data_IF_085823819010
#
_entry.id   IF_085823819010
#
_cell.length_a   1.000
_cell.length_b   1.000
_cell.length_c   1.000
_cell.angle_alpha   90.00
_cell.angle_beta   90.00
_cell.angle_gamma   90.00
#
_symmetry.space_group_name_H-M   'P 1'
#
loop_
_entity.id
_entity.type
_entity.pdbx_description
1 polymer ?
#
# COMPACT_ATOMS: atom_id res chain seq x y z
N UNK A 1 -17.33 5.26 32.08
CA UNK A 1 -16.27 5.68 31.97
C UNK A 1 -14.62 4.52 30.88
N UNK A 2 -14.57 4.01 31.26
CA UNK A 2 -13.39 2.93 30.77
C UNK A 2 -13.99 2.77 29.01
N UNK A 3 -15.12 2.60 28.85
CA UNK A 3 -15.28 2.60 27.39
C UNK A 3 -15.06 3.95 26.82
N UNK A 4 -15.42 5.45 27.24
CA UNK A 4 -15.00 6.32 26.54
C UNK A 4 -13.69 6.67 26.46
N UNK A 5 -12.84 5.99 27.16
CA UNK A 5 -11.68 5.93 27.12
C UNK A 5 -11.08 5.06 26.36
N UNK A 6 -11.24 3.70 26.16
CA UNK A 6 -10.98 3.19 24.87
C UNK A 6 -10.92 3.75 23.68
N UNK A 7 -13.03 4.11 23.44
CA UNK A 7 -12.91 4.56 22.21
C UNK A 7 -12.13 6.02 21.94
N UNK A 8 -11.74 6.68 22.68
CA UNK A 8 -10.60 7.70 21.97
C UNK A 8 -9.30 7.59 21.75
N UNK A 9 -8.93 6.73 22.26
CA UNK A 9 -7.55 6.16 21.97
C UNK A 9 -7.71 4.82 21.28
N UNK A 10 -8.78 4.43 19.98
CA UNK A 10 -8.89 3.85 19.23
C UNK A 10 -9.05 4.85 18.21
N UNK A 11 -9.76 6.03 18.16
CA UNK A 11 -10.02 7.78 17.64
C UNK A 11 -8.57 8.05 17.03
N UNK A 12 -7.85 8.37 18.03
CA UNK A 12 -6.64 9.09 18.06
C UNK A 12 -6.04 8.04 17.27
N UNK A 13 -5.71 7.20 17.43
CA UNK A 13 -4.88 6.11 16.58
C UNK A 13 -5.28 6.16 15.14
N UNK A 14 -6.52 6.21 15.10
CA UNK A 14 -7.37 6.31 13.35
C UNK A 14 -6.69 7.92 12.81
N UNK A 15 -6.55 8.42 13.52
CA UNK A 15 -5.91 9.83 13.14
C UNK A 15 -4.89 10.10 12.64
N UNK A 16 -3.69 9.77 13.54
CA UNK A 16 -2.51 9.36 13.08
C UNK A 16 -1.55 9.16 12.16
N UNK A 17 -3.11 7.95 11.71
CA UNK A 17 -2.50 7.09 10.39
C UNK A 17 -2.85 7.87 9.35
N UNK A 18 -4.19 8.69 9.57
CA UNK A 18 -4.95 9.35 8.85
C UNK A 18 -3.71 10.40 8.09
N UNK A 19 -3.16 11.03 9.04
CA UNK A 19 -2.31 12.43 8.74
C UNK A 19 -0.92 11.91 8.30
N UNK A 20 -0.45 11.00 8.67
CA UNK A 20 0.31 10.12 8.18
C UNK A 20 0.70 9.76 6.78
N UNK A 21 -0.86 9.36 5.99
CA UNK A 21 -0.80 9.18 4.66
C UNK A 21 -1.00 10.45 4.12
N UNK A 22 -1.36 11.41 4.44
CA UNK A 22 -1.48 12.87 4.27
C UNK A 22 -0.01 13.32 3.64
N UNK A 23 0.45 13.26 4.67
CA UNK A 23 2.14 14.01 5.17
C UNK A 23 2.88 13.15 4.29
N UNK A 24 2.83 11.36 4.13
CA UNK A 24 3.87 10.74 3.00
C UNK A 24 3.74 11.01 1.71
N UNK A 25 2.12 11.45 1.39
CA UNK A 25 1.37 11.43 -0.08
C UNK A 25 2.04 12.82 -0.51
N UNK A 26 2.17 14.14 0.11
CA UNK A 26 2.49 15.51 0.32
C UNK A 26 4.17 15.15 -0.12
N UNK A 27 4.72 14.74 0.71
CA UNK A 27 6.35 14.18 0.73
C UNK A 27 6.58 13.75 -0.97
N UNK A 28 6.18 12.74 -1.79
CA UNK A 28 6.29 11.86 -2.41
C UNK A 28 5.80 12.84 -3.41
N UNK A 29 4.84 13.48 -3.59
CA UNK A 29 4.65 14.75 -4.60
C UNK A 29 5.56 15.71 -4.54
N UNK A 30 6.01 15.68 -4.02
CA UNK A 30 7.69 16.83 -4.04
C UNK A 30 8.90 16.11 -4.34
N UNK A 31 8.96 15.05 -3.65
CA UNK A 31 9.98 14.06 -4.07
C UNK A 31 10.15 14.30 -5.44
N UNK A 32 8.91 13.37 -6.10
CA UNK A 32 8.73 12.99 -7.61
C UNK A 32 8.92 14.06 -8.78
N UNK A 33 9.14 15.49 -8.27
CA UNK A 33 9.20 15.92 -9.27
C UNK A 33 10.96 15.98 -9.32
N UNK A 34 11.50 15.96 -8.41
CA UNK A 34 13.26 15.52 -8.41
C UNK A 34 14.05 14.42 -8.49
N UNK A 35 13.30 13.34 -8.67
CA UNK A 35 13.06 12.00 -8.51
C UNK A 35 13.20 11.06 -10.33
N UNK A 36 13.09 10.31 -10.72
CA UNK A 36 12.55 9.55 -11.65
C UNK A 36 11.14 8.93 -11.04
N UNK A 37 10.26 8.79 -11.50
CA UNK A 37 9.15 8.40 -11.27
C UNK A 37 9.38 6.76 -10.89
N UNK A 38 10.15 6.07 -11.58
CA UNK A 38 10.64 4.64 -11.39
C UNK A 38 11.67 4.43 -10.15
N UNK A 39 12.21 5.43 -9.49
CA UNK A 39 13.34 5.46 -9.12
C UNK A 39 12.17 5.35 -7.04
N UNK A 40 11.58 6.05 -7.39
CA UNK A 40 10.32 6.59 -6.90
C UNK A 40 9.06 5.36 -6.46
N UNK A 41 8.77 4.74 -7.19
CA UNK A 41 8.56 3.68 -7.15
C UNK A 41 9.18 2.45 -6.53
N UNK A 42 10.47 2.32 -6.84
CA UNK A 42 10.98 1.12 -6.15
C UNK A 42 11.40 1.81 -4.16
N UNK A 43 11.55 2.93 -4.28
CA UNK A 43 12.24 3.29 -2.85
C UNK A 43 10.06 2.73 -2.07
N UNK A 44 9.51 3.27 -2.81
CA UNK A 44 8.48 3.53 -2.14
C UNK A 44 7.67 1.64 -1.90
N UNK A 45 8.24 0.96 -3.10
CA UNK A 45 7.69 -0.74 -2.96
C UNK A 45 8.84 -1.50 -1.28
N UNK A 46 10.21 -1.07 -1.24
CA UNK A 46 10.81 -1.12 -0.25
C UNK A 46 10.59 -0.78 1.08
N UNK A 47 9.69 0.69 0.62
CA UNK A 47 9.30 0.72 2.60
C UNK A 47 8.57 -0.08 2.74
N UNK A 48 7.17 -0.26 1.84
CA UNK A 48 6.17 -1.09 1.96
C UNK A 48 6.67 -2.83 2.56
N UNK A 49 7.61 -2.95 2.12
CA UNK A 49 8.09 -4.31 2.10
C UNK A 49 8.77 -4.52 3.63
N UNK A 50 9.37 -3.34 3.84
CA UNK A 50 9.88 -4.03 5.48
C UNK A 50 8.38 -3.42 6.27
N UNK A 51 7.56 -2.73 5.62
CA UNK A 51 6.48 -2.40 7.12
C UNK A 51 5.63 -4.49 6.93
N UNK A 52 5.89 -4.90 5.96
CA UNK A 52 5.32 -6.51 6.01
C UNK A 52 5.99 -7.50 6.46
N UNK A 53 7.31 -7.50 6.60
CA UNK A 53 8.60 -7.98 7.40
C UNK A 53 7.91 -7.22 9.13
N UNK A 54 7.71 -6.49 9.01
CA UNK A 54 7.80 -5.66 10.51
C UNK A 54 5.99 -6.59 10.97
N UNK A 55 4.96 -6.35 10.09
CA UNK A 55 3.68 -6.92 10.71
C UNK A 55 4.08 -8.69 10.99
N UNK A 56 4.56 -9.55 10.06
CA UNK A 56 5.27 -10.90 10.18
C UNK A 56 5.81 -11.29 11.45
N UNK A 57 6.86 -10.51 11.62
CA UNK A 57 7.52 -10.52 13.29
C UNK A 57 7.04 -10.56 14.09
N UNK A 58 5.68 -9.32 14.26
CA UNK A 58 4.75 -9.08 15.05
C UNK A 58 3.61 -10.03 15.62
N UNK A 59 2.87 -10.56 14.33
CA UNK A 59 2.26 -11.92 14.80
C UNK A 59 3.25 -13.13 15.07
N UNK A 60 4.04 -13.28 14.56
CA UNK A 60 5.03 -14.30 14.53
C UNK A 60 5.13 -14.44 16.54
N UNK A 61 6.14 -13.53 16.65
CA UNK A 61 6.29 -13.31 18.17
C UNK A 61 5.32 -13.08 19.08
N UNK A 62 4.16 -12.35 19.21
CA UNK A 62 2.85 -12.17 19.64
C UNK A 62 3.58 -10.66 20.55
N UNK A 63 4.00 -9.88 19.62
CA UNK A 63 4.70 -8.50 19.86
C UNK A 63 3.73 -7.55 20.45
N UNK A 64 3.57 -6.66 21.34
CA UNK A 64 2.75 -5.66 21.92
C UNK A 64 2.17 -4.63 20.74
N UNK A 65 0.84 -4.22 21.22
CA UNK A 65 0.31 -3.85 20.16
C UNK A 65 0.82 -2.60 19.43
N UNK A 66 1.88 -1.74 19.66
CA UNK A 66 2.23 -0.85 19.61
C UNK A 66 2.94 -1.21 18.35
N UNK A 67 3.97 -1.92 18.06
CA UNK A 67 4.78 -2.50 17.56
C UNK A 67 3.98 -3.12 15.81
N UNK A 68 2.62 -3.77 16.26
CA UNK A 68 1.60 -3.55 15.00
C UNK A 68 1.25 -2.55 14.50
N UNK A 69 0.74 -1.83 15.24
CA UNK A 69 0.72 -0.27 14.88
C UNK A 69 1.31 0.34 13.83
N UNK A 70 2.85 0.74 14.20
CA UNK A 70 4.36 0.75 13.43
C UNK A 70 4.43 0.01 12.28
N UNK A 71 4.16 -1.28 12.29
CA UNK A 71 4.22 -2.16 10.93
C UNK A 71 3.17 -1.80 10.42
N UNK A 72 2.14 -1.16 10.76
CA UNK A 72 0.78 -0.68 9.82
C UNK A 72 0.93 0.37 9.18
N UNK A 73 1.41 1.15 9.97
CA UNK A 73 1.95 2.54 9.48
C UNK A 73 2.98 2.33 8.47
N UNK A 74 3.68 1.72 8.78
CA UNK A 74 5.07 1.76 7.73
C UNK A 74 4.43 1.07 6.08
N UNK A 75 3.61 0.17 6.55
CA UNK A 75 2.68 -0.56 4.96
C UNK A 75 1.90 0.34 4.18
N UNK A 76 0.95 0.79 5.08
CA UNK A 76 0.01 1.50 4.72
C UNK A 76 0.30 2.52 4.05
N UNK A 77 1.46 3.57 4.46
CA UNK A 77 1.81 5.09 4.13
C UNK A 77 2.51 5.34 2.91
N UNK A 78 2.97 3.98 1.77
CA UNK A 78 3.44 3.70 0.80
C UNK A 78 2.57 3.76 -0.36
N UNK A 79 1.12 3.12 0.02
CA UNK A 79 0.21 2.81 -0.80
C UNK A 79 -0.23 3.67 -1.41
N UNK A 80 -1.01 4.71 -0.13
CA UNK A 80 -1.35 5.80 -0.82
C UNK A 80 -0.36 6.37 -1.90
N UNK A 81 0.79 6.24 -1.76
CA UNK A 81 1.69 7.25 -3.09
C UNK A 81 1.79 6.41 -4.38
N UNK A 82 1.96 5.04 -4.06
CA UNK A 82 2.23 4.19 -5.04
C UNK A 82 1.08 3.85 -6.23
N UNK A 83 0.21 4.27 -6.21
CA UNK A 83 -1.50 3.93 -6.78
C UNK A 83 -0.96 5.43 -7.66
N UNK A 84 -1.29 6.31 -6.72
CA UNK A 84 -1.34 8.06 -8.18
C UNK A 84 0.03 7.82 -9.01
N UNK A 85 1.26 7.30 -8.21
CA UNK A 85 1.90 6.97 -9.54
C UNK A 85 2.14 6.33 -10.51
N UNK A 86 1.92 4.99 -10.03
CA UNK A 86 1.42 4.00 -11.49
C UNK A 86 0.61 4.23 -12.08
N UNK A 87 -0.63 5.14 -11.73
CA UNK A 87 -1.99 5.84 -12.67
C UNK A 87 -0.74 6.74 -13.50
N UNK A 88 -0.32 7.63 -12.82
CA UNK A 88 0.69 8.72 -13.64
C UNK A 88 1.00 8.36 -14.38
N UNK A 89 2.20 7.11 -14.66
CA UNK A 89 3.15 6.40 -15.14
C UNK A 89 2.36 6.07 -16.52
N UNK A 90 1.13 4.81 -16.32
CA UNK A 90 0.66 4.64 -17.57
C UNK A 90 -0.03 5.24 -18.03
N UNK A 91 -0.65 6.82 -17.53
CA UNK A 91 -0.82 7.56 -18.40
C UNK A 91 -0.18 8.23 -19.30
N UNK A 92 0.96 8.46 -19.06
CA UNK A 92 2.50 9.12 -19.69
C UNK A 92 2.25 8.72 -20.82
N UNK A 93 2.24 7.26 -20.82
CA UNK A 93 2.47 6.97 -21.85
C UNK A 93 1.84 6.53 -23.32
N UNK A 94 0.34 6.95 -22.95
CA UNK A 94 -0.80 6.74 -24.11
C UNK A 94 -0.67 7.66 -24.72
N UNK A 95 -1.00 7.62 -26.04
CA UNK A 95 -1.30 8.85 -27.36
C UNK A 95 -2.32 9.05 -27.42
N UNK A 96 -3.11 8.43 -27.04
CA UNK A 96 -5.21 8.97 -26.99
C UNK A 96 -5.84 8.41 -25.94
N UNK A 97 -7.06 9.08 -26.18
CA UNK A 97 -7.96 8.62 -24.75
C UNK A 97 -7.77 8.55 -23.73
N UNK A 98 -7.69 9.48 -23.28
CA UNK A 98 -7.11 9.98 -21.80
C UNK A 98 -8.35 9.26 -20.85
N UNK A 99 -9.36 9.59 -21.16
CA UNK A 99 -10.77 9.25 -20.46
C UNK A 99 -11.51 7.98 -20.26
N UNK A 100 -11.35 7.15 -21.05
CA UNK A 100 -11.26 5.94 -21.17
C UNK A 100 -10.38 4.97 -20.19
N UNK A 101 -9.37 5.34 -20.05
CA UNK A 101 -8.08 4.48 -19.85
C UNK A 101 -7.78 4.70 -18.54
N UNK A 102 -8.11 5.99 -17.90
CA UNK A 102 -8.87 6.40 -16.76
C UNK A 102 -10.12 5.56 -15.83
N UNK A 103 -10.92 5.58 -16.50
CA UNK A 103 -12.14 5.25 -15.89
C UNK A 103 -11.94 3.57 -15.66
N UNK A 104 -10.95 2.72 -16.59
CA UNK A 104 -10.73 1.32 -17.06
C UNK A 104 -9.85 1.10 -15.75
N UNK A 105 -9.04 1.92 -15.56
CA UNK A 105 -7.97 1.62 -14.09
C UNK A 105 -8.42 1.45 -12.71
N UNK A 106 -9.33 3.09 -12.66
CA UNK A 106 -10.26 2.68 -11.46
C UNK A 106 -11.14 1.71 -11.19
N UNK A 107 -12.04 1.12 -12.20
CA UNK A 107 -12.96 0.01 -12.17
C UNK A 107 -12.23 -1.33 -12.08
N UNK A 108 -11.05 -1.44 -12.55
CA UNK A 108 -9.96 -2.71 -11.65
C UNK A 108 -9.84 -2.47 -10.59
N UNK A 109 -9.12 -1.35 -9.99
CA UNK A 109 -8.98 -1.07 -8.74
C UNK A 109 -9.84 -1.28 -7.89
N UNK A 110 -11.34 -0.84 -8.16
CA UNK A 110 -12.67 -1.34 -7.07
C UNK A 110 -13.14 -2.59 -7.01
N UNK A 111 -13.12 -3.53 -8.35
CA UNK A 111 -13.48 -4.60 -8.42
C UNK A 111 -12.56 -5.83 -7.22
N UNK A 112 -11.05 -5.21 -8.27
CA UNK A 112 -10.12 -5.86 -7.29
C UNK A 112 -10.02 -6.05 -5.94
N UNK A 113 -10.46 -4.59 -5.30
CA UNK A 113 -10.37 -4.54 -3.86
C UNK A 113 -11.64 -5.19 -3.20
N UNK A 114 -12.78 -5.01 -4.49
CA UNK A 114 -14.14 -5.72 -3.88
C UNK A 114 -13.90 -7.18 -2.95
N UNK A 115 -13.19 -7.66 -4.29
CA UNK A 115 -13.27 -9.45 -4.54
C UNK A 115 -12.17 -9.72 -3.21
N UNK A 116 -10.82 -9.22 -3.02
CA UNK A 116 -10.37 -9.29 -1.91
C UNK A 116 -10.66 -9.01 -0.58
N UNK A 117 -11.30 -7.74 -0.36
CA UNK A 117 -11.76 -7.53 1.05
C UNK A 117 -12.44 -8.78 1.77
N UNK A 118 -13.44 -9.38 1.12
CA UNK A 118 -13.93 -10.61 1.69
C UNK A 118 -13.33 -11.77 2.11
N UNK A 119 -12.37 -11.56 1.20
CA UNK A 119 -11.48 -12.89 1.94
C UNK A 119 -10.33 -12.59 3.17
N UNK A 120 -9.73 -11.36 3.48
CA UNK A 120 -9.53 -11.21 4.35
C UNK A 120 -9.83 -10.96 5.83
N UNK A 121 -11.57 -11.36 5.91
CA UNK A 121 -12.97 -11.30 7.09
C UNK A 121 -13.30 -12.89 6.76
N UNK A 122 -13.10 -14.00 6.23
CA UNK A 122 -13.06 -15.39 5.94
C UNK A 122 -12.88 -16.09 7.89
N UNK A 123 -12.27 -15.97 8.10
CA UNK A 123 -11.93 -16.63 9.63
C UNK A 123 -12.20 -15.80 10.96
N UNK A 124 -12.89 -14.42 10.65
CA UNK A 124 -13.65 -13.93 11.81
C UNK A 124 -13.12 -12.55 12.60
N UNK A 125 -13.14 -12.74 13.24
CA UNK A 125 -12.30 -11.60 14.35
C UNK A 125 -11.30 -11.54 15.47
N UNK A 126 -11.06 -13.13 15.28
CA UNK A 126 -9.95 -14.00 15.66
C UNK A 126 -9.00 -14.32 15.33
N UNK A 127 -8.73 -14.49 13.99
CA UNK A 127 -7.56 -14.64 13.31
C UNK A 127 -7.31 -13.43 12.33
N UNK A 128 -5.54 -13.04 12.82
CA UNK A 128 -5.01 -12.19 11.40
C UNK A 128 -3.99 -13.10 10.37
N UNK A 129 -4.19 -14.47 10.47
CA UNK A 129 -3.80 -15.28 9.39
C UNK A 129 -3.91 -15.02 7.90
N UNK A 130 -5.45 -14.53 7.69
CA UNK A 130 -5.78 -14.18 6.46
C UNK A 130 -5.35 -12.72 5.36
N UNK A 131 -5.03 -11.97 6.45
CA UNK A 131 -4.94 -10.60 6.06
C UNK A 131 -3.28 -10.36 5.43
N UNK A 132 -2.69 -11.67 7.10
CA UNK A 132 -1.23 -11.33 6.18
C UNK A 132 -0.50 -12.52 5.04
N UNK A 133 -1.58 -13.47 4.85
CA UNK A 133 -1.22 -14.45 3.64
C UNK A 133 -1.66 -12.86 2.24
N UNK A 134 -2.53 -12.89 2.14
CA UNK A 134 -3.26 -12.06 1.53
C UNK A 134 -1.95 -10.79 1.00
N UNK A 135 -1.63 -9.94 2.30
CA UNK A 135 -0.21 -8.97 1.96
C UNK A 135 0.43 -9.55 1.75
N UNK A 136 0.97 -10.21 2.03
CA UNK A 136 2.64 -10.89 1.69
C UNK A 136 2.22 -11.34 0.25
N UNK A 137 1.22 -12.24 -0.18
CA UNK A 137 0.81 -12.33 -1.86
C UNK A 137 0.71 -10.91 -2.88
N UNK A 138 0.69 -10.03 -2.08
CA UNK A 138 -0.05 -9.31 -2.83
C UNK A 138 1.40 -7.85 -3.34
N UNK A 139 2.36 -8.18 -1.98
CA UNK A 139 3.49 -7.65 -1.51
C UNK A 139 4.40 -8.44 -2.83
N UNK A 140 4.90 -9.56 -3.03
CA UNK A 140 5.44 -10.88 -3.66
C UNK A 140 4.90 -10.48 -5.39
N UNK A 141 3.39 -10.16 -5.76
CA UNK A 141 3.19 -9.69 -7.11
C UNK A 141 3.64 -8.88 -7.27
N UNK A 142 3.89 -7.49 -6.42
CA UNK A 142 4.08 -6.12 -6.62
C UNK A 142 5.38 -6.53 -7.20
N UNK A 143 6.44 -7.23 -6.43
CA UNK A 143 7.82 -7.13 -6.62
C UNK A 143 7.99 -7.87 -8.00
N UNK A 144 6.98 -9.27 -8.53
CA UNK A 144 7.62 -9.92 -9.52
C UNK A 144 7.05 -8.48 -10.86
N UNK A 145 5.90 -7.94 -11.18
CA UNK A 145 5.34 -7.35 -11.74
C UNK A 145 6.44 -6.24 -12.16
N UNK A 146 7.33 -5.64 -11.49
CA UNK A 146 8.23 -4.13 -10.83
C UNK A 146 9.28 -5.74 -12.04
N UNK A 147 10.13 -6.29 -11.26
CA UNK A 147 10.71 -6.90 -12.33
C UNK A 147 10.50 -7.39 -13.42
N UNK A 148 9.69 -7.58 -14.02
CA UNK A 148 9.01 -7.60 -14.93
C UNK A 148 9.14 -6.38 -16.54
N UNK A 149 8.53 -5.36 -15.46
CA UNK A 149 8.32 -4.07 -15.89
C UNK A 149 9.59 -3.21 -16.25
N UNK A 150 11.13 -3.72 -15.30
CA UNK A 150 12.13 -2.99 -15.49
C UNK A 150 12.94 -4.21 -16.45
N UNK A 151 12.96 -5.38 -16.83
CA UNK A 151 13.42 -6.42 -17.78
C UNK A 151 12.54 -5.91 -19.11
N UNK A 152 11.82 -5.41 -19.30
CA UNK A 152 10.71 -5.42 -20.51
C UNK A 152 11.32 -3.66 -21.03
N UNK A 153 11.57 -2.83 -20.07
CA UNK A 153 11.61 -1.49 -20.38
C UNK A 153 13.56 -1.36 -20.81
N UNK A 154 14.15 -1.86 -19.65
CA UNK A 154 15.89 -2.03 -20.31
C UNK A 154 16.01 -2.39 -21.46
N UNK A 155 15.51 -3.99 -22.02
CA UNK A 155 15.53 -4.43 -23.36
C UNK A 155 14.87 -3.62 -24.54
N UNK A 156 14.12 -2.60 -23.91
CA UNK A 156 13.94 -1.50 -25.07
C UNK A 156 14.65 -0.19 -25.64
N UNK A 157 15.79 -0.13 -24.44
CA UNK A 157 16.78 0.96 -24.32
C UNK A 157 17.80 0.66 -24.93
#
# INVERSE_FOLDING_TARGET
SLRRQRQMCIRDRFAINGVGLIVVSQITAIIVEKISRYAMLIYLTIIQMLGVVILIFTLTLHLPLYVLLIGFFINICPVTSIAPLCFSMAMAERTGGSGNASSLLGLFQFILGGLISPLVGLNGQHDMSPYLIIISATAVLLIALQIIYFKLFMKNT
#
